data_IF_445540315884
#
_entry.id   IF_445540315884
#
_cell.length_a   1.000
_cell.length_b   1.000
_cell.length_c   1.000
_cell.angle_alpha   90.00
_cell.angle_beta   90.00
_cell.angle_gamma   90.00
#
_symmetry.space_group_name_H-M   'P 1'
#
loop_
_entity.id
_entity.type
_entity.pdbx_description
1 polymer ?
#
# COMPACT_ATOMS: atom_id res chain seq x y z
N UNK A 1 21.82 -49.19 9.93
CA UNK A 1 22.12 -48.01 10.19
C UNK A 1 21.56 -47.00 8.83
N UNK A 2 21.10 -46.41 9.11
CA UNK A 2 20.93 -45.31 8.32
C UNK A 2 20.37 -43.97 8.86
N UNK A 3 21.38 -42.64 9.18
CA UNK A 3 20.57 -41.53 10.55
C UNK A 3 20.41 -40.62 9.13
N UNK A 4 19.45 -40.17 9.32
CA UNK A 4 18.37 -38.88 8.61
C UNK A 4 19.63 -37.61 8.56
N UNK A 5 19.28 -37.24 6.92
CA UNK A 5 19.77 -36.17 6.87
C UNK A 5 18.48 -35.18 6.34
N UNK A 6 18.03 -34.28 7.38
CA UNK A 6 16.76 -33.44 6.84
C UNK A 6 16.62 -32.16 7.48
N UNK A 7 17.60 -31.32 7.30
CA UNK A 7 17.60 -30.31 8.17
C UNK A 7 18.40 -28.98 7.81
N UNK A 8 18.57 -28.95 6.42
CA UNK A 8 19.36 -27.43 5.89
C UNK A 8 18.08 -27.19 4.85
N UNK A 9 16.86 -27.15 4.70
CA UNK A 9 16.19 -26.66 3.69
C UNK A 9 15.05 -25.81 4.53
N UNK A 10 15.10 -24.86 5.64
CA UNK A 10 14.21 -24.33 6.31
C UNK A 10 14.84 -23.10 6.50
N UNK A 11 16.38 -22.62 6.63
CA UNK A 11 16.77 -21.66 7.04
C UNK A 11 17.42 -20.61 5.88
N UNK A 12 17.06 -20.75 5.00
CA UNK A 12 17.43 -19.86 3.68
C UNK A 12 15.62 -19.08 3.49
N UNK A 13 14.89 -20.05 3.13
CA UNK A 13 13.09 -19.54 3.07
C UNK A 13 13.27 -18.72 4.44
N UNK A 14 13.74 -18.56 5.45
CA UNK A 14 13.21 -17.86 6.25
C UNK A 14 14.16 -16.12 6.42
N UNK A 15 15.38 -16.21 5.63
CA UNK A 15 15.94 -15.62 5.87
C UNK A 15 15.69 -14.00 4.37
N UNK A 16 14.87 -15.30 3.30
CA UNK A 16 14.51 -14.18 2.47
C UNK A 16 13.22 -13.86 2.18
N UNK A 17 12.07 -14.10 3.59
CA UNK A 17 11.13 -13.52 3.85
C UNK A 17 11.40 -12.33 4.61
N UNK A 18 12.52 -12.35 5.57
CA UNK A 18 12.83 -11.13 6.03
C UNK A 18 13.38 -10.25 5.54
N UNK A 19 14.18 -10.52 4.21
CA UNK A 19 14.65 -9.63 3.42
C UNK A 19 13.76 -8.61 2.25
N UNK A 20 12.54 -9.23 2.29
CA UNK A 20 11.47 -8.59 1.49
C UNK A 20 10.44 -7.91 2.53
N UNK A 21 10.32 -8.78 3.44
CA UNK A 21 9.34 -7.88 4.60
C UNK A 21 10.58 -6.89 4.81
N UNK A 22 11.44 -6.33 4.79
CA UNK A 22 12.02 -5.10 4.97
C UNK A 22 12.22 -3.97 3.85
N UNK A 23 12.37 -4.50 2.98
CA UNK A 23 12.09 -3.71 1.75
C UNK A 23 10.61 -3.42 1.68
N UNK A 24 9.83 -3.74 1.66
CA UNK A 24 8.39 -3.20 1.08
C UNK A 24 8.39 -2.38 2.91
N UNK A 25 9.11 -2.87 3.67
CA UNK A 25 8.64 -1.63 5.05
C UNK A 25 9.35 -0.25 4.81
N UNK A 26 10.68 -0.25 3.85
CA UNK A 26 11.33 0.49 3.71
C UNK A 26 10.62 1.90 2.55
N UNK A 27 9.73 0.64 1.41
CA UNK A 27 9.26 1.82 0.53
C UNK A 27 8.42 2.38 1.01
N UNK A 28 7.29 1.23 1.76
CA UNK A 28 6.31 2.12 2.49
C UNK A 28 6.46 3.50 3.57
N UNK A 29 7.62 3.42 4.37
CA UNK A 29 7.47 4.13 4.58
C UNK A 29 7.90 5.03 4.00
N UNK A 30 8.89 5.27 3.34
CA UNK A 30 8.81 6.52 2.37
C UNK A 30 8.17 6.80 1.55
N UNK A 31 7.58 5.81 0.99
CA UNK A 31 5.62 6.52 0.38
C UNK A 31 5.22 7.32 1.38
N UNK A 32 4.48 6.79 2.57
CA UNK A 32 3.85 7.65 3.42
C UNK A 32 4.92 8.88 4.13
N UNK A 33 5.86 9.16 4.13
CA UNK A 33 6.71 10.17 4.84
C UNK A 33 6.64 11.57 3.65
N UNK A 34 6.58 10.86 2.42
CA UNK A 34 6.85 11.65 1.33
C UNK A 34 5.48 12.01 0.34
N UNK A 35 3.94 11.65 1.20
CA UNK A 35 2.97 11.96 0.29
C UNK A 35 2.25 10.98 -0.53
N UNK A 36 3.12 9.91 -1.15
CA UNK A 36 2.73 8.98 -2.38
C UNK A 36 1.86 8.26 -1.95
N UNK A 37 1.05 8.46 -2.82
CA UNK A 37 -0.18 7.38 -3.43
C UNK A 37 0.82 6.01 -3.57
N UNK A 38 0.11 4.86 -3.22
CA UNK A 38 0.61 3.51 -3.27
C UNK A 38 -0.28 2.39 -3.70
N UNK A 39 -0.46 1.32 -4.04
CA UNK A 39 -1.53 0.35 -4.09
C UNK A 39 -0.07 -1.03 -4.42
N UNK A 40 -0.49 -1.99 -3.71
CA UNK A 40 0.14 -3.27 -3.42
C UNK A 40 -0.86 -4.06 -4.27
N UNK A 41 -0.95 -4.94 -4.55
CA UNK A 41 -1.74 -6.20 -4.98
C UNK A 41 -0.74 -7.65 -5.61
N UNK A 42 -1.60 -8.38 -5.87
CA UNK A 42 -1.01 -9.65 -6.21
C UNK A 42 -2.28 -10.24 -7.56
N UNK A 43 -1.98 -10.77 -8.10
CA UNK A 43 -2.46 -11.31 -9.25
C UNK A 43 -3.15 -12.96 -8.89
N UNK A 44 -4.47 -13.54 -8.78
CA UNK A 44 -5.02 -14.40 -8.57
C UNK A 44 -4.43 -15.75 -9.29
N UNK A 45 -3.77 -17.03 -8.12
CA UNK A 45 -2.87 -17.93 -8.12
C UNK A 45 -1.66 -17.52 -8.69
N UNK A 46 -0.62 -16.46 -8.85
CA UNK A 46 0.58 -15.64 -8.67
C UNK A 46 1.42 -15.62 -6.98
N UNK A 47 2.27 -16.14 -7.23
CA UNK A 47 2.85 -15.09 -5.89
C UNK A 47 3.60 -14.26 -5.92
N UNK A 48 3.43 -13.67 -7.50
CA UNK A 48 3.98 -12.11 -7.51
C UNK A 48 3.48 -11.31 -6.78
N UNK A 49 3.88 -10.18 -6.65
CA UNK A 49 3.54 -8.67 -5.68
C UNK A 49 3.97 -7.87 -6.50
N UNK A 50 3.06 -6.84 -6.81
CA UNK A 50 3.35 -5.49 -7.63
C UNK A 50 2.85 -4.41 -6.53
N UNK A 51 3.81 -3.37 -6.73
CA UNK A 51 3.85 -2.31 -5.76
C UNK A 51 4.04 -1.41 -7.09
N UNK A 52 3.15 -0.06 -6.71
CA UNK A 52 3.22 0.89 -7.58
C UNK A 52 2.84 2.27 -6.46
N UNK A 53 3.37 2.88 -6.76
CA UNK A 53 3.72 4.50 -5.79
C UNK A 53 3.74 5.62 -7.12
N UNK A 54 2.59 6.40 -7.07
CA UNK A 54 2.68 7.85 -7.22
C UNK A 54 2.42 9.01 -6.66
N UNK A 55 3.00 10.09 -7.51
CA UNK A 55 2.77 11.28 -6.51
C UNK A 55 1.96 12.60 -7.39
N UNK A 56 0.89 12.92 -7.25
CA UNK A 56 -0.13 13.97 -7.27
C UNK A 56 0.41 14.36 -8.78
N UNK A 57 -0.12 13.51 -9.79
CA UNK A 57 -0.44 13.94 -10.91
C UNK A 57 -1.59 13.33 -11.94
N UNK A 58 -2.49 13.82 -11.49
CA UNK A 58 -4.14 13.42 -12.24
C UNK A 58 -3.83 13.75 -13.86
N UNK A 59 -4.11 12.92 -14.82
CA UNK A 59 -4.49 13.09 -16.20
C UNK A 59 -5.65 12.74 -16.69
N UNK A 60 -5.96 13.29 -17.74
CA UNK A 60 -7.32 12.45 -18.37
C UNK A 60 -6.66 11.55 -19.21
N UNK A 61 -7.67 10.46 -19.05
CA UNK A 61 -6.97 9.30 -20.17
C UNK A 61 -8.25 9.23 -20.68
N UNK A 62 -7.95 10.49 -22.00
CA UNK A 62 -8.48 10.34 -23.21
C UNK A 62 -8.08 9.64 -23.94
N UNK A 63 -8.79 8.48 -24.93
CA UNK A 63 -8.47 7.21 -25.99
C UNK A 63 -7.28 6.51 -25.76
N UNK A 64 -6.52 5.98 -24.39
CA UNK A 64 -5.22 5.65 -24.41
C UNK A 64 -5.56 4.20 -24.59
N UNK A 65 -5.45 3.55 -25.79
CA UNK A 65 -5.07 1.74 -25.68
C UNK A 65 -4.26 1.29 -24.34
N UNK A 66 -4.96 0.45 -23.51
CA UNK A 66 -4.58 0.12 -22.59
C UNK A 66 -2.85 -0.65 -22.41
N UNK A 67 -2.90 -1.10 -23.82
CA UNK A 67 -1.35 -1.60 -24.21
C UNK A 67 -0.41 -0.59 -24.69
N UNK A 68 -0.96 0.91 -24.24
CA UNK A 68 0.35 1.94 -24.42
C UNK A 68 0.37 2.84 -23.25
N UNK A 69 -0.20 2.36 -22.08
CA UNK A 69 -0.43 2.89 -20.64
C UNK A 69 0.81 2.60 -20.06
N UNK A 70 1.86 3.57 -19.54
CA UNK A 70 2.71 3.28 -18.43
C UNK A 70 2.00 2.50 -17.12
N UNK A 71 2.55 2.02 -16.21
CA UNK A 71 2.51 1.42 -14.83
C UNK A 71 1.96 2.88 -14.15
N UNK A 72 0.67 2.52 -13.66
CA UNK A 72 -0.18 3.42 -12.84
C UNK A 72 -1.32 3.23 -12.47
N UNK A 73 -2.17 4.02 -11.84
CA UNK A 73 -3.20 3.80 -11.59
C UNK A 73 -4.66 4.56 -12.40
N UNK A 74 -5.57 3.78 -12.95
CA UNK A 74 -6.84 4.69 -13.85
C UNK A 74 -8.37 4.64 -12.70
N UNK A 75 -8.73 5.69 -12.64
CA UNK A 75 -9.44 6.00 -11.92
C UNK A 75 -10.96 6.66 -13.15
N UNK A 76 -11.75 5.81 -13.01
CA UNK A 76 -13.46 5.74 -13.92
C UNK A 76 -14.55 6.33 -12.98
N UNK A 77 -14.87 7.37 -13.52
CA UNK A 77 -15.66 7.83 -12.22
C UNK A 77 -16.96 7.35 -12.47
N UNK A 78 -17.84 7.22 -11.27
CA UNK A 78 -19.48 6.38 -11.64
C UNK A 78 -20.23 7.16 -12.71
N UNK A 79 -20.31 8.37 -12.59
CA UNK A 79 -20.61 9.31 -13.70
C UNK A 79 -20.18 9.55 -15.50
N UNK A 80 -20.72 8.12 -15.91
CA UNK A 80 -20.26 7.91 -17.40
C UNK A 80 -20.09 9.57 -18.11
N UNK A 81 -20.84 10.87 -17.79
CA UNK A 81 -19.93 11.44 -18.49
C UNK A 81 -19.05 12.42 -18.36
N UNK A 82 -18.27 11.80 -17.07
CA UNK A 82 -16.91 12.45 -16.83
C UNK A 82 -15.92 11.75 -17.45
N UNK A 83 -14.53 12.48 -17.43
CA UNK A 83 -13.42 11.65 -18.18
C UNK A 83 -12.91 10.57 -17.42
N UNK A 84 -12.26 9.23 -17.39
CA UNK A 84 -11.62 8.71 -16.93
C UNK A 84 -9.96 9.41 -16.61
N UNK A 85 -9.59 8.99 -15.28
CA UNK A 85 -8.72 10.12 -15.24
C UNK A 85 -6.94 8.48 -14.73
N UNK A 86 -5.94 8.94 -15.69
CA UNK A 86 -4.63 8.08 -15.36
C UNK A 86 -3.77 8.94 -14.39
N UNK A 87 -3.28 8.33 -13.46
CA UNK A 87 -2.06 8.74 -12.59
C UNK A 87 -1.30 7.59 -12.75
N UNK A 88 0.06 8.30 -13.65
CA UNK A 88 1.39 7.55 -13.61
C UNK A 88 1.79 7.12 -12.50
N UNK A 89 2.70 6.01 -12.48
CA UNK A 89 3.46 5.20 -11.39
C UNK A 89 4.41 6.22 -11.60
N UNK A 90 5.06 6.74 -10.52
CA UNK A 90 6.62 7.43 -10.60
C UNK A 90 7.34 5.88 -10.06
N UNK A 91 7.26 5.41 -9.46
CA UNK A 91 7.85 4.09 -9.15
C UNK A 91 7.08 3.06 -9.48
N UNK A 92 7.49 1.72 -9.39
CA UNK A 92 7.16 0.50 -9.99
C UNK A 92 8.15 -0.83 -9.44
N UNK A 93 7.56 -1.69 -9.27
CA UNK A 93 8.34 -2.53 -8.02
C UNK A 93 7.62 -4.17 -8.33
N UNK A 94 8.33 -4.80 -8.92
CA UNK A 94 7.56 -6.73 -8.32
C UNK A 94 8.65 -7.34 -7.51
N UNK A 95 7.45 -7.88 -6.92
CA UNK A 95 8.38 -8.89 -5.75
C UNK A 95 7.59 -10.16 -5.81
N UNK A 96 8.82 -11.47 -5.77
CA UNK A 96 8.61 -12.77 -5.34
C UNK A 96 8.53 -13.33 -3.40
N UNK A 97 8.20 -14.07 -3.31
CA UNK A 97 8.32 -14.86 -2.12
C UNK A 97 10.11 -15.03 -1.47
N UNK A 98 10.91 -14.60 -2.95
CA UNK A 98 12.33 -15.30 -2.73
C UNK A 98 13.01 -13.25 -2.28
N UNK A 99 11.88 -12.79 -3.02
CA UNK A 99 12.27 -11.37 -2.58
C UNK A 99 11.97 -10.22 -3.70
N UNK A 100 12.70 -9.02 -4.14
CA UNK A 100 12.19 -8.11 -5.19
C UNK A 100 13.17 -8.63 -6.22
N UNK A 101 11.93 -8.88 -7.55
CA UNK A 101 12.68 -9.59 -8.51
C UNK A 101 13.06 -8.77 -9.08
N UNK A 102 14.08 -8.58 -10.64
CA UNK A 102 15.27 -8.21 -11.49
C UNK A 102 13.77 -7.13 -12.59
N UNK A 103 13.86 -5.51 -12.45
CA UNK A 103 12.84 -5.07 -13.31
C UNK A 103 12.85 -5.45 -14.62
N UNK A 104 11.87 -5.58 -14.79
CA UNK A 104 11.00 -5.83 -16.34
C UNK A 104 10.95 -4.84 -17.07
N UNK A 105 10.83 -3.60 -16.93
CA UNK A 105 10.68 -2.46 -17.58
C UNK A 105 11.31 -1.12 -17.59
N UNK A 106 11.68 -0.08 -18.02
CA UNK A 106 12.60 1.31 -17.48
C UNK A 106 12.06 1.95 -16.49
N UNK A 107 10.89 1.65 -16.37
CA UNK A 107 10.18 2.43 -14.54
C UNK A 107 10.65 1.75 -13.53
N UNK A 108 10.30 0.11 -13.73
CA UNK A 108 11.33 -0.77 -12.52
C UNK A 108 12.63 -0.43 -12.43
N UNK A 109 13.43 -0.18 -13.45
CA UNK A 109 14.68 0.09 -13.38
C UNK A 109 14.78 1.21 -12.50
N UNK A 110 14.81 2.14 -13.29
CA UNK A 110 14.87 3.75 -12.00
C UNK A 110 14.38 3.45 -10.80
N UNK A 111 12.60 2.88 -10.41
CA UNK A 111 12.80 2.09 -9.52
C UNK A 111 13.59 2.22 -8.45
N UNK A 112 14.70 0.94 -9.00
CA UNK A 112 15.39 0.01 -8.56
C UNK A 112 16.59 0.95 -8.34
N UNK A 113 16.98 1.52 -8.99
CA UNK A 113 18.35 2.71 -8.91
C UNK A 113 17.86 3.30 -7.59
N UNK A 114 16.58 3.95 -8.10
CA UNK A 114 16.09 4.99 -6.93
C UNK A 114 16.42 4.41 -5.30
N UNK A 115 16.08 3.50 -5.11
CA UNK A 115 16.05 2.42 -3.80
C UNK A 115 17.04 2.27 -3.76
N UNK A 116 17.96 1.93 -4.28
CA UNK A 116 19.77 1.49 -4.00
C UNK A 116 20.31 2.85 -3.43
N UNK A 117 19.84 4.18 -4.35
CA UNK A 117 20.42 5.70 -3.80
C UNK A 117 19.97 5.92 -2.19
N UNK A 118 18.62 5.61 -2.25
CA UNK A 118 18.04 5.67 -0.74
C UNK A 118 18.38 4.97 0.66
N UNK A 119 19.19 3.34 0.06
CA UNK A 119 19.35 2.79 0.89
C UNK A 119 20.77 3.16 1.98
N UNK A 120 21.86 3.68 0.22
CA UNK A 120 22.73 4.25 0.83
C UNK A 120 22.74 6.31 1.56
N UNK A 121 21.93 6.70 1.12
CA UNK A 121 21.79 8.29 1.75
C UNK A 121 20.75 7.94 3.46
N UNK A 122 20.09 7.03 3.46
CA UNK A 122 19.46 7.56 4.60
C UNK A 122 19.77 6.37 5.26
N UNK A 123 19.90 6.69 6.87
CA UNK A 123 19.76 5.99 7.81
C UNK A 123 18.64 5.08 8.38
N UNK A 124 18.44 4.40 8.65
CA UNK A 124 16.96 3.15 8.96
C UNK A 124 15.91 4.57 9.78
N UNK A 125 15.02 4.80 8.83
CA UNK A 125 14.10 5.93 9.08
C UNK A 125 12.94 5.11 9.66
N UNK A 126 12.59 5.06 11.08
CA UNK A 126 11.39 4.26 11.88
C UNK A 126 10.19 4.70 10.56
N UNK A 127 9.01 3.56 10.45
CA UNK A 127 8.14 4.43 9.65
C UNK A 127 7.48 5.05 11.18
N UNK A 128 6.72 5.95 10.03
CA UNK A 128 5.65 6.76 11.19
C UNK A 128 4.51 5.60 12.04
N UNK A 129 4.25 5.63 12.76
CA UNK A 129 3.14 4.78 13.96
C UNK A 129 1.74 5.11 13.31
N UNK A 130 1.49 4.90 12.03
CA UNK A 130 0.26 4.90 11.21
C UNK A 130 -0.95 4.33 11.43
N UNK A 131 -1.02 2.92 12.34
CA UNK A 131 -1.79 2.24 12.88
C UNK A 131 -1.14 1.70 14.70
N UNK A 132 -2.16 2.14 15.46
CA UNK A 132 -1.40 1.75 16.81
C UNK A 132 -1.74 0.16 17.18
N UNK A 133 -0.81 -0.34 17.51
CA UNK A 133 -0.86 -1.97 17.65
C UNK A 133 -2.27 -1.83 18.50
N UNK A 134 -3.04 -2.66 18.09
CA UNK A 134 -4.53 -3.07 19.12
C UNK A 134 -4.02 -3.69 20.41
N UNK A 135 -2.62 -4.74 20.19
CA UNK A 135 -1.74 -5.04 21.92
C UNK A 135 -2.02 -3.58 22.74
N UNK A 136 -1.52 -2.31 22.04
CA UNK A 136 -1.26 -0.87 22.72
C UNK A 136 -3.11 -0.39 23.28
N UNK A 137 -3.74 -1.49 22.83
CA UNK A 137 -4.89 -1.26 23.56
C UNK A 137 -5.67 -2.22 24.41
N UNK A 138 -4.89 -3.14 24.27
CA UNK A 138 -4.81 -4.05 25.73
C UNK A 138 -4.57 -3.59 26.84
N UNK A 139 -5.86 -3.36 27.58
CA UNK A 139 -5.90 -2.35 28.69
C UNK A 139 -7.23 -1.71 29.07
N UNK A 140 -7.72 -0.92 28.07
CA UNK A 140 -9.07 -0.57 27.95
C UNK A 140 -10.01 -1.61 27.14
N UNK A 141 -11.15 -2.54 28.06
CA UNK A 141 -11.99 -2.86 27.49
C UNK A 141 -12.55 -1.25 27.29
N UNK A 142 -13.15 -1.14 26.29
CA UNK A 142 -13.87 0.19 25.55
C UNK A 142 -15.19 -0.15 26.43
N UNK A 143 -15.12 0.50 28.02
CA UNK A 143 -16.20 1.04 28.51
C UNK A 143 -17.59 1.13 27.56
N UNK A 144 -18.58 0.57 27.58
CA UNK A 144 -20.18 0.79 26.95
C UNK A 144 -20.23 2.73 26.76
N UNK A 145 -19.98 3.46 27.82
CA UNK A 145 -19.63 4.35 27.79
C UNK A 145 -19.28 5.56 27.18
N UNK A 146 -17.80 5.01 26.93
CA UNK A 146 -16.64 5.18 25.87
C UNK A 146 -16.86 5.39 24.47
N UNK A 147 -17.61 4.12 24.56
CA UNK A 147 -18.17 3.97 22.95
C UNK A 147 -19.61 4.80 22.63
N UNK A 148 -19.94 4.88 23.47
CA UNK A 148 -21.46 5.93 23.36
C UNK A 148 -20.78 7.45 23.06
N UNK A 149 -20.02 8.03 23.81
CA UNK A 149 -19.40 9.14 23.46
C UNK A 149 -18.42 9.15 22.11
N UNK A 150 -18.02 8.24 21.79
CA UNK A 150 -17.46 8.23 20.35
C UNK A 150 -18.54 8.30 19.69
N UNK A 151 -19.44 7.49 19.57
CA UNK A 151 -20.76 7.30 18.92
C UNK A 151 -21.36 8.80 18.79
N UNK A 152 -21.68 9.51 19.82
CA UNK A 152 -22.25 10.54 19.91
C UNK A 152 -21.13 11.86 19.04
N UNK A 153 -19.89 11.76 19.37
CA UNK A 153 -18.77 12.45 18.39
C UNK A 153 -19.07 12.40 16.89
N UNK A 154 -19.26 11.24 16.77
CA UNK A 154 -19.15 10.54 15.33
C UNK A 154 -20.91 11.36 14.49
N UNK A 155 -21.71 11.04 14.96
CA UNK A 155 -23.16 11.71 14.98
C UNK A 155 -22.79 13.33 14.86
N UNK A 156 -22.41 13.96 15.41
CA UNK A 156 -22.23 15.50 15.73
C UNK A 156 -21.98 16.02 14.33
N UNK A 157 -20.11 15.30 14.27
CA UNK A 157 -19.26 15.52 13.12
C UNK A 157 -20.64 15.52 11.97
N UNK A 158 -21.00 13.74 11.68
CA UNK A 158 -21.68 13.97 10.66
C UNK A 158 -22.69 15.09 10.56
N UNK A 159 -23.60 15.38 11.36
CA UNK A 159 -24.82 16.58 11.37
C UNK A 159 -23.94 17.67 11.04
N UNK A 160 -22.48 18.25 11.29
CA UNK A 160 -22.02 19.33 11.54
C UNK A 160 -21.38 19.19 9.56
N UNK A 161 -21.44 17.88 9.22
CA UNK A 161 -21.23 17.84 7.67
C UNK A 161 -19.21 17.87 7.43
N UNK A 162 -18.83 17.62 8.74
CA UNK A 162 -17.90 17.45 8.90
C UNK A 162 -16.73 16.10 8.44
N UNK A 163 -18.40 15.43 8.42
CA UNK A 163 -17.56 13.89 7.79
C UNK A 163 -18.83 13.68 6.81
N UNK A 164 -18.52 12.23 5.91
CA UNK A 164 -19.36 12.22 5.36
C UNK A 164 -18.94 10.43 5.33
N UNK A 165 -20.52 9.96 5.82
CA UNK A 165 -21.40 8.41 6.03
C UNK A 165 -19.62 7.57 6.17
N UNK A 166 -20.19 6.81 7.67
CA UNK A 166 -19.22 5.81 7.83
C UNK A 166 -19.81 4.52 7.82
N UNK A 167 -19.32 3.80 7.19
CA UNK A 167 -19.63 2.39 7.07
C UNK A 167 -18.55 1.38 7.77
N UNK A 168 -18.98 1.54 8.53
CA UNK A 168 -18.31 -0.44 9.43
C UNK A 168 -19.30 -1.31 8.99
N UNK A 169 -18.64 -2.58 8.17
CA UNK A 169 -18.99 -3.58 7.90
C UNK A 169 -17.80 -4.56 7.98
N UNK A 170 -17.53 -4.90 8.77
CA UNK A 170 -16.66 -5.99 9.18
C UNK A 170 -15.78 -6.95 8.51
N UNK A 171 -16.09 -7.04 6.77
CA UNK A 171 -15.21 -7.44 6.59
C UNK A 171 -15.63 -6.85 4.80
N UNK A 172 -14.67 -5.67 4.66
CA UNK A 172 -14.18 -5.02 3.71
C UNK A 172 -13.32 -4.73 3.47
N UNK A 173 -12.66 -5.48 1.80
CA UNK A 173 -10.94 -5.28 1.72
C UNK A 173 -11.20 -3.74 1.22
N UNK A 174 -10.66 -2.47 2.03
CA UNK A 174 -10.36 -1.62 1.68
C UNK A 174 -9.82 -0.70 0.18
N UNK A 175 -11.10 -0.42 -0.55
CA UNK A 175 -10.99 0.98 -1.54
C UNK A 175 -10.89 2.37 -0.97
N UNK A 176 -9.39 2.95 -1.32
CA UNK A 176 -9.56 4.25 -0.94
C UNK A 176 -10.34 5.24 -1.89
N UNK A 177 -11.05 6.21 -1.51
CA UNK A 177 -11.69 7.13 -2.19
C UNK A 177 -10.45 8.04 -1.52
N UNK A 178 -9.42 9.04 -2.27
CA UNK A 178 -9.05 9.96 -2.06
C UNK A 178 -9.70 11.23 -2.07
N UNK A 179 -10.29 12.05 -1.46
CA UNK A 179 -10.16 13.46 -1.37
C UNK A 179 -11.17 14.02 -1.92
N UNK A 180 -12.66 14.74 -1.92
CA UNK A 180 -13.12 15.66 -2.58
C UNK A 180 -12.52 17.23 -2.04
N UNK A 181 -11.95 17.95 -3.24
CA UNK A 181 -11.63 19.21 -3.19
C UNK A 181 -12.92 19.68 -4.22
N UNK A 182 -13.67 20.83 -3.00
CA UNK A 182 -14.44 21.77 -3.57
C UNK A 182 -13.78 22.63 -4.31
#
# INVERSE_FOLDING_TARGET
>A
MERIRSNEVTTESAHKHSLLTQDLRDIFSFAVTSGYSGALWRLPNEQNKFLVLAHETLRKAKGTSFDDLQPGFIFAPFDKSQADYFIPADYAFSFSDDGMLPPSDGTESASHAWLEEKRKSNGPTAPPVFYRRQSDLQGKSLNQEAYEQLVKHCLTAIADGRMENWCRRATCRSFFPTILIR
#
